data_IF_335401250248
#
_entry.id   IF_335401250248
#
_cell.length_a   1.000
_cell.length_b   1.000
_cell.length_c   1.000
_cell.angle_alpha   90.00
_cell.angle_beta   90.00
_cell.angle_gamma   90.00
#
_symmetry.space_group_name_H-M   'P 1'
#
loop_
_entity.id
_entity.type
_entity.pdbx_description
1 polymer ?
#
# COMPACT_ATOMS: atom_id res chain seq x y z
N UNK A 1 14.58 21.89 -3.42
CA UNK A 1 13.86 20.17 -3.43
C UNK A 1 13.61 20.32 -4.75
N UNK A 2 14.13 19.52 -6.27
CA UNK A 2 13.53 19.06 -7.43
C UNK A 2 12.89 17.56 -7.49
N UNK A 3 11.79 16.99 -7.66
CA UNK A 3 11.65 15.91 -7.72
C UNK A 3 12.05 15.17 -9.03
N UNK A 4 12.96 14.24 -8.93
CA UNK A 4 13.70 13.22 -10.34
C UNK A 4 12.64 12.21 -10.83
N UNK A 5 12.39 12.33 -12.12
CA UNK A 5 11.59 11.65 -12.54
C UNK A 5 12.37 10.45 -13.46
N UNK A 6 12.19 9.39 -13.03
CA UNK A 6 12.97 7.75 -14.18
C UNK A 6 12.00 7.11 -15.20
N UNK A 7 11.85 6.85 -15.96
CA UNK A 7 10.93 5.33 -17.00
C UNK A 7 11.92 4.27 -16.48
N UNK A 8 11.15 3.82 -15.12
CA UNK A 8 11.77 2.19 -15.23
C UNK A 8 11.44 1.08 -15.80
N UNK A 9 10.27 0.95 -16.62
CA UNK A 9 9.82 0.13 -17.44
C UNK A 9 8.81 1.16 -18.23
N UNK A 10 8.27 -0.08 -19.42
CA UNK A 10 7.02 0.51 -20.30
C UNK A 10 5.70 1.29 -19.40
N UNK A 11 5.36 1.98 -19.33
CA UNK A 11 4.32 2.81 -18.21
C UNK A 11 4.44 2.53 -17.06
N UNK A 12 6.11 2.49 -16.20
CA UNK A 12 6.47 2.69 -15.01
C UNK A 12 7.21 3.80 -14.79
N UNK A 13 6.68 4.60 -13.75
CA UNK A 13 7.30 6.03 -13.47
C UNK A 13 7.77 5.91 -12.13
N UNK A 14 9.19 5.91 -11.77
CA UNK A 14 9.93 6.17 -10.60
C UNK A 14 9.89 7.86 -9.90
N UNK A 15 9.32 8.20 -9.40
CA UNK A 15 9.48 9.73 -9.05
C UNK A 15 10.33 10.03 -7.63
N UNK A 16 11.32 10.48 -7.65
CA UNK A 16 12.21 10.45 -6.37
C UNK A 16 12.64 11.86 -5.43
N UNK A 17 12.35 12.11 -4.66
CA UNK A 17 12.66 13.54 -3.89
C UNK A 17 13.34 13.09 -2.96
N UNK A 18 15.09 13.25 -2.79
CA UNK A 18 16.42 13.29 -1.78
C UNK A 18 15.38 15.07 -0.57
N UNK A 19 15.70 14.43 0.32
CA UNK A 19 15.38 15.57 1.41
C UNK A 19 16.19 15.37 2.73
N UNK A 20 17.04 15.41 3.67
CA UNK A 20 17.76 15.68 4.87
C UNK A 20 17.42 16.31 5.77
N UNK A 21 15.68 16.74 5.21
CA UNK A 21 14.69 17.52 6.85
C UNK A 21 13.99 16.38 7.43
N UNK A 22 14.03 15.22 7.22
CA UNK A 22 12.79 13.80 7.05
C UNK A 22 13.77 12.65 7.73
N UNK A 23 13.60 12.80 9.49
CA UNK A 23 14.50 11.10 9.65
C UNK A 23 13.18 9.64 9.35
N UNK A 24 12.41 9.79 8.59
CA UNK A 24 11.54 8.94 7.75
C UNK A 24 11.49 9.29 6.46
N UNK A 25 11.83 7.79 5.43
CA UNK A 25 11.63 7.59 4.22
C UNK A 25 10.09 7.36 4.25
N UNK A 26 9.50 7.64 2.89
CA UNK A 26 8.00 7.11 2.46
C UNK A 26 8.73 6.31 1.12
N UNK A 27 7.69 5.86 0.53
CA UNK A 27 8.03 4.76 -0.47
C UNK A 27 6.63 5.00 -0.73
N UNK A 28 5.93 4.47 -1.96
CA UNK A 28 4.59 4.79 -2.68
C UNK A 28 4.49 4.17 -3.60
N UNK A 29 3.33 2.99 -3.73
CA UNK A 29 3.27 2.36 -4.96
C UNK A 29 1.77 2.49 -5.33
N UNK A 30 1.52 3.18 -6.77
CA UNK A 30 0.27 3.84 -7.10
C UNK A 30 0.03 2.64 -8.63
N UNK A 31 -1.02 2.15 -8.53
CA UNK A 31 -1.52 1.81 -10.06
C UNK A 31 -2.94 2.85 -10.34
N UNK A 32 -2.86 3.46 -11.63
CA UNK A 32 -3.29 4.90 -11.91
C UNK A 32 -4.46 4.03 -12.74
N UNK A 33 -5.58 3.99 -13.00
CA UNK A 33 -6.81 3.57 -13.69
C UNK A 33 -7.82 4.58 -14.01
N UNK A 34 -8.29 4.19 -15.09
CA UNK A 34 -9.55 5.20 -15.41
C UNK A 34 -10.45 4.82 -14.60
N UNK A 35 -11.28 5.87 -14.21
CA UNK A 35 -12.65 5.53 -13.12
C UNK A 35 -13.79 5.14 -14.30
N UNK A 36 -13.96 3.74 -13.88
CA UNK A 36 -15.04 3.38 -14.44
C UNK A 36 -16.13 2.43 -13.26
N UNK A 37 -17.56 2.96 -12.84
CA UNK A 37 -18.72 2.82 -12.59
C UNK A 37 -18.66 1.30 -11.75
N UNK A 38 -18.62 0.13 -13.03
CA UNK A 38 -18.41 -1.03 -12.76
C UNK A 38 -16.95 -2.07 -11.70
N UNK A 39 -15.86 -0.68 -11.81
CA UNK A 39 -14.74 -1.71 -11.25
C UNK A 39 -14.17 -0.89 -10.09
N UNK A 40 -14.90 0.62 -10.03
CA UNK A 40 -14.28 1.68 -9.09
C UNK A 40 -14.34 0.68 -7.36
N UNK A 41 -15.47 0.07 -7.09
CA UNK A 41 -15.71 -0.51 -5.92
C UNK A 41 -14.53 -1.76 -5.84
N UNK A 42 -13.91 -2.36 -6.84
CA UNK A 42 -12.80 -3.36 -6.91
C UNK A 42 -11.46 -2.60 -6.35
N UNK A 43 -11.50 -1.71 -7.29
CA UNK A 43 -10.34 -1.07 -7.30
C UNK A 43 -10.32 -0.15 -6.17
N UNK A 44 -11.35 -0.24 -5.00
CA UNK A 44 -11.36 0.41 -3.77
C UNK A 44 -11.09 -0.81 -2.64
N UNK A 45 -11.69 -2.17 -3.17
CA UNK A 45 -11.25 -2.49 -2.19
C UNK A 45 -9.81 -3.50 -1.97
N UNK A 46 -9.41 -3.88 -3.33
CA UNK A 46 -7.96 -4.63 -3.91
C UNK A 46 -7.14 -4.54 -2.84
N UNK A 47 -6.61 -3.10 -2.46
CA UNK A 47 -5.26 -2.77 -1.67
C UNK A 47 -5.56 -3.48 -0.50
N UNK A 48 -7.17 -3.44 0.44
CA UNK A 48 -7.31 -3.82 2.12
C UNK A 48 -7.22 -5.69 1.26
N UNK A 49 -7.64 -6.43 0.16
CA UNK A 49 -7.38 -7.38 0.30
C UNK A 49 -6.22 -7.66 0.10
N UNK A 50 -5.33 -7.48 -0.66
CA UNK A 50 -3.50 -7.64 -0.82
C UNK A 50 -3.05 -7.52 0.71
N UNK A 51 -3.39 -6.59 0.85
CA UNK A 51 -2.85 -6.18 2.32
C UNK A 51 -2.55 -7.30 3.95
N UNK A 52 -3.86 -8.15 3.50
CA UNK A 52 -4.23 -9.27 4.33
C UNK A 52 -3.07 -10.23 4.50
N UNK A 53 -2.23 -10.47 3.49
CA UNK A 53 -1.28 -11.17 3.57
C UNK A 53 -0.23 -11.79 2.20
N UNK A 54 1.25 -11.93 1.86
CA UNK A 54 1.64 -12.68 1.04
C UNK A 54 1.92 -13.99 1.50
N UNK A 55 2.54 -14.66 -0.28
CA UNK A 55 2.95 -16.18 0.57
C UNK A 55 3.85 -16.42 1.70
N UNK A 56 4.89 -15.49 1.89
CA UNK A 56 6.07 -15.23 2.44
C UNK A 56 5.54 -14.60 3.98
N UNK A 57 4.13 -14.13 4.60
CA UNK A 57 3.48 -13.89 5.11
C UNK A 57 2.13 -13.87 5.16
N UNK A 58 1.74 -15.02 5.27
CA UNK A 58 -0.39 -15.19 4.57
C UNK A 58 -1.06 -14.83 5.99
N UNK A 59 -0.88 -14.12 6.67
CA UNK A 59 -1.57 -13.17 7.49
C UNK A 59 -1.27 -12.01 7.90
N UNK A 60 -1.91 -11.03 8.40
CA UNK A 60 -1.98 -9.70 9.04
C UNK A 60 -0.89 -9.74 10.37
N UNK A 61 -0.93 -10.37 11.04
CA UNK A 61 0.06 -11.60 12.30
C UNK A 61 1.58 -11.01 11.48
N UNK A 62 1.86 -11.78 10.76
CA UNK A 62 2.75 -12.35 9.97
C UNK A 62 3.39 -11.53 9.49
N UNK A 63 2.46 -10.30 8.71
CA UNK A 63 2.90 -9.01 8.28
C UNK A 63 3.50 -7.99 9.06
N UNK A 64 2.35 -7.87 10.06
CA UNK A 64 2.80 -7.25 11.18
C UNK A 64 4.29 -7.02 11.79
N UNK A 65 4.41 -8.49 12.06
CA UNK A 65 5.86 -8.99 12.47
C UNK A 65 6.80 -8.41 11.93
N UNK A 66 6.57 -8.63 10.64
CA UNK A 66 7.88 -8.31 9.37
C UNK A 66 7.91 -6.85 9.71
N UNK A 67 7.19 -6.29 9.78
CA UNK A 67 7.17 -4.85 9.66
C UNK A 67 7.56 -4.39 10.87
N UNK A 68 7.60 -4.85 12.46
CA UNK A 68 7.66 -4.75 13.76
C UNK A 68 9.65 -4.81 13.88
N UNK A 69 10.15 -5.46 12.57
CA UNK A 69 11.44 -6.07 12.78
C UNK A 69 11.95 -4.97 11.91
N UNK A 70 11.71 -4.03 11.20
CA UNK A 70 11.90 -2.91 10.18
C UNK A 70 11.63 -1.73 11.40
N UNK A 71 12.09 -1.97 12.33
CA UNK A 71 11.80 -1.07 13.66
C UNK A 71 10.44 -0.19 13.26
N UNK A 72 9.66 -0.97 12.86
CA UNK A 72 7.92 -0.57 13.55
C UNK A 72 7.40 0.26 12.02
N UNK A 73 8.10 -0.10 11.09
CA UNK A 73 7.81 0.77 9.62
C UNK A 73 6.36 0.26 9.54
N UNK A 74 5.91 0.89 8.60
CA UNK A 74 4.22 0.82 8.43
C UNK A 74 4.17 1.03 7.19
N UNK A 75 2.69 -0.01 6.76
CA UNK A 75 2.39 0.09 5.19
C UNK A 75 0.74 0.41 4.90
N UNK A 76 0.52 1.64 4.79
CA UNK A 76 -1.00 1.45 4.40
C UNK A 76 -1.53 1.56 3.00
N UNK A 77 -2.89 1.24 3.01
CA UNK A 77 -3.54 1.34 1.76
C UNK A 77 -3.79 2.60 1.22
N UNK A 78 -3.80 2.74 -0.15
CA UNK A 78 -3.95 3.79 -0.63
C UNK A 78 -5.35 4.26 -1.51
N UNK A 79 -6.58 4.46 -1.63
CA UNK A 79 -7.17 4.90 -2.62
C UNK A 79 -7.82 6.13 -2.69
N UNK A 80 -7.21 6.82 -3.91
CA UNK A 80 -7.82 7.99 -4.29
C UNK A 80 -8.51 8.38 -5.96
N UNK A 81 -9.15 9.57 -5.50
CA UNK A 81 -9.52 9.49 -7.20
C UNK A 81 -8.48 10.97 -7.33
N UNK A 82 -8.08 11.24 -8.96
CA UNK A 82 -7.68 12.43 -9.22
C UNK A 82 -8.20 12.63 -10.91
N UNK A 83 -8.63 13.55 -10.96
CA UNK A 83 -9.61 14.07 -11.90
C UNK A 83 -10.62 12.81 -12.35
N UNK A 84 -10.09 12.05 -13.69
CA UNK A 84 -10.73 11.15 -14.14
C UNK A 84 -10.15 10.12 -13.69
N UNK A 85 -9.30 9.82 -12.59
CA UNK A 85 -8.59 8.71 -12.65
C UNK A 85 -8.62 7.85 -10.99
N UNK A 86 -8.89 6.60 -10.58
CA UNK A 86 -9.01 6.02 -9.56
C UNK A 86 -6.99 5.98 -9.55
N UNK A 87 -6.80 6.03 -8.52
CA UNK A 87 -5.14 5.77 -7.71
C UNK A 87 -5.63 5.20 -6.65
N UNK A 88 -4.86 3.39 -6.75
CA UNK A 88 -4.68 2.35 -5.60
C UNK A 88 -3.76 1.90 -5.64
N UNK A 89 -3.24 1.02 -4.28
CA UNK A 89 -2.45 1.03 -4.02
C UNK A 89 -1.64 1.31 -2.56
N UNK A 90 -0.58 1.06 -2.46
CA UNK A 90 0.52 1.39 -1.10
C UNK A 90 1.29 2.98 -0.64
N UNK A 91 1.45 3.31 0.74
CA UNK A 91 2.21 3.98 0.91
C UNK A 91 2.62 3.37 2.23
N UNK A 92 4.04 2.95 2.21
CA UNK A 92 4.84 2.77 3.44
C UNK A 92 5.91 3.66 3.91
N UNK A 93 5.93 3.85 5.36
CA UNK A 93 6.84 4.77 6.01
C UNK A 93 7.85 4.02 6.94
N UNK A 94 8.68 4.36 7.16
CA UNK A 94 10.03 4.03 7.62
C UNK A 94 11.30 4.81 8.01
N UNK A 95 12.00 4.74 9.61
CA UNK A 95 12.62 5.18 9.58
C UNK A 95 13.95 5.62 9.11
N UNK A 96 14.59 6.33 8.30
CA UNK A 96 15.80 6.74 7.86
C UNK A 96 17.12 5.58 8.18
N UNK A 97 18.32 5.32 7.39
CA UNK A 97 19.36 4.38 7.99
C UNK A 97 20.07 5.34 9.11
N UNK A 98 20.13 6.50 8.68
CA UNK A 98 21.05 7.58 9.87
C UNK A 98 20.24 7.73 11.21
N UNK A 99 19.03 6.79 11.67
CA UNK A 99 18.39 7.02 12.64
C UNK A 99 18.29 5.60 13.39
N UNK A 100 18.69 4.78 12.75
CA UNK A 100 18.93 3.54 12.91
C UNK A 100 20.26 2.86 13.82
N UNK A 101 20.02 1.94 14.91
CA UNK A 101 20.92 1.54 15.50
C UNK A 101 21.56 0.01 14.12
N UNK A 102 23.02 0.70 14.42
CA UNK A 102 23.52 -0.42 13.63
C UNK A 102 23.45 0.17 11.69
N UNK A 103 22.67 0.85 11.65
CA UNK A 103 22.71 2.05 10.13
C UNK A 103 22.82 0.85 9.24
N UNK A 104 21.15 0.05 9.45
CA UNK A 104 20.69 -0.77 8.46
C UNK A 104 20.00 -0.35 7.71
N UNK A 105 19.60 -0.81 6.70
CA UNK A 105 18.97 -0.21 4.81
C UNK A 105 17.72 -0.71 5.27
N UNK A 106 16.88 0.20 5.15
CA UNK A 106 15.20 -0.55 5.49
C UNK A 106 14.87 -0.11 4.21
N UNK A 107 15.47 0.79 3.14
CA UNK A 107 14.41 0.95 2.10
C UNK A 107 14.20 -0.62 1.19
N UNK A 108 15.63 -1.30 1.18
CA UNK A 108 15.51 -2.25 0.09
C UNK A 108 14.38 -3.44 0.42
N UNK A 109 14.53 -3.84 2.19
CA UNK A 109 13.18 -4.68 2.62
C UNK A 109 12.03 -4.47 2.75
N UNK A 110 11.83 -2.84 2.72
CA UNK A 110 10.71 -2.49 2.34
C UNK A 110 10.45 -2.32 1.18
N UNK A 111 11.08 -2.11 -0.16
CA UNK A 111 10.48 -2.40 -1.66
C UNK A 111 10.21 -4.01 -1.62
N UNK A 112 10.91 -4.68 -1.02
CA UNK A 112 10.49 -6.09 -1.17
C UNK A 112 9.11 -6.79 -0.52
N UNK A 113 8.91 -6.36 0.67
CA UNK A 113 7.35 -6.47 1.03
C UNK A 113 6.52 -6.17 0.37
N UNK A 114 6.72 -4.43 -0.13
CA UNK A 114 5.50 -3.65 -1.32
C UNK A 114 5.45 -4.55 -2.24
N UNK A 115 6.62 -5.12 -3.14
CA UNK A 115 6.51 -6.16 -4.23
C UNK A 115 5.35 -7.13 -3.78
N UNK A 116 5.89 -7.93 -2.94
CA UNK A 116 5.44 -9.46 -2.33
C UNK A 116 3.39 -8.67 -2.34
N UNK A 117 3.39 -7.76 -1.38
CA UNK A 117 1.75 -7.66 -1.79
C UNK A 117 1.13 -7.26 -3.05
N UNK A 118 1.67 -6.92 -3.67
CA UNK A 118 1.62 -6.46 -5.49
C UNK A 118 1.39 -7.76 -6.15
N UNK A 119 2.67 -8.76 -5.82
CA UNK A 119 2.89 -9.71 -7.14
C UNK A 119 2.64 -10.78 -6.56
N UNK A 120 3.11 -11.22 -5.02
CA UNK A 120 2.77 -13.18 -4.51
C UNK A 120 1.49 -12.35 -3.26
N UNK A 121 0.69 -12.11 -3.60
CA UNK A 121 -0.56 -11.89 -2.06
C UNK A 121 -0.85 -13.48 -1.60
N UNK A 122 -1.52 -13.71 -0.70
CA UNK A 122 -1.87 -14.81 -0.70
C UNK A 122 -3.20 -15.51 -1.02
N UNK A 123 -2.99 -16.45 -1.73
CA UNK A 123 -3.72 -17.27 -2.59
C UNK A 123 -4.16 -18.66 -2.36
N UNK A 124 -5.56 -19.16 -3.02
CA UNK A 124 -5.40 -20.36 -2.54
C UNK A 124 -5.53 -20.79 -4.57
N UNK A 125 -5.60 -22.02 -5.22
CA UNK A 125 -6.02 -21.97 -5.99
C UNK A 125 -5.81 -21.13 -7.52
N UNK A 126 -5.29 -20.22 -7.63
CA UNK A 126 -5.05 -18.80 -8.06
C UNK A 126 -6.17 -18.13 -7.84
N UNK A 127 -6.99 -17.81 -6.26
CA UNK A 127 -8.20 -16.82 -5.76
C UNK A 127 -7.30 -16.34 -5.05
N UNK A 128 -8.22 -14.91 -4.98
CA UNK A 128 -8.28 -14.53 -2.99
C UNK A 128 -8.69 -15.48 -1.95
N UNK A 129 -8.41 -15.40 -0.97
CA UNK A 129 -9.29 -16.32 0.27
C UNK A 129 -10.34 -15.35 0.62
N UNK A 130 -11.53 -16.66 0.37
CA UNK A 130 -13.10 -15.63 0.22
C UNK A 130 -13.30 -14.85 1.62
N UNK A 131 -12.62 -15.16 2.84
CA UNK A 131 -12.95 -15.06 3.92
C UNK A 131 -12.17 -13.23 3.87
N UNK A 132 -10.70 -13.30 3.88
CA UNK A 132 -10.44 -11.90 3.45
C UNK A 132 -11.16 -11.22 2.62
N UNK A 133 -11.34 -11.57 1.39
CA UNK A 133 -12.15 -11.05 0.49
C UNK A 133 -13.50 -10.45 1.08
N UNK A 134 -14.53 -11.24 1.67
CA UNK A 134 -15.78 -10.95 2.54
C UNK A 134 -15.66 -9.88 3.39
N UNK A 135 -14.33 -10.32 4.22
CA UNK A 135 -14.06 -9.43 5.73
C UNK A 135 -13.70 -7.99 5.40
N UNK A 136 -13.03 -7.55 4.14
CA UNK A 136 -12.57 -6.53 3.68
C UNK A 136 -13.79 -6.05 3.17
N UNK A 137 -14.47 -6.85 2.01
CA UNK A 137 -16.04 -5.81 1.57
C UNK A 137 -16.72 -5.17 2.74
N UNK A 138 -17.21 -6.17 4.16
CA UNK A 138 -17.75 -5.70 4.72
C UNK A 138 -17.11 -4.41 5.48
N UNK A 139 -15.70 -4.34 5.62
CA UNK A 139 -15.37 -3.38 6.36
C UNK A 139 -15.74 -2.48 5.55
N UNK A 140 -15.27 -2.09 4.01
CA UNK A 140 -15.51 -0.81 3.23
C UNK A 140 -16.89 -0.85 3.11
N UNK A 141 -18.23 -1.72 2.79
CA UNK A 141 -19.42 -1.44 3.31
C UNK A 141 -19.56 -0.31 4.32
N UNK A 142 -19.11 -0.88 5.72
CA UNK A 142 -19.84 -0.45 6.56
C UNK A 142 -18.59 1.17 7.08
N UNK A 143 -17.14 1.59 6.36
CA UNK A 143 -16.86 2.43 5.96
C UNK A 143 -17.52 3.38 5.23
N UNK A 144 -18.01 2.89 4.41
CA UNK A 144 -19.07 3.91 3.42
C UNK A 144 -20.33 4.20 4.08
N UNK A 145 -21.13 3.76 4.66
CA UNK A 145 -21.96 3.61 5.72
C UNK A 145 -21.50 5.09 6.59
N UNK A 146 -20.68 4.53 7.42
CA UNK A 146 -19.57 5.81 8.13
C UNK A 146 -19.74 7.15 7.63
N UNK A 147 -19.42 7.56 6.30
CA UNK A 147 -19.28 8.38 6.05
C UNK A 147 -20.75 9.64 6.27
N UNK A 148 -21.65 9.28 6.35
CA UNK A 148 -23.21 9.73 6.07
C UNK A 148 -23.38 10.57 7.41
N UNK A 149 -22.51 9.79 8.49
CA UNK A 149 -22.13 10.47 9.88
C UNK A 149 -21.36 11.52 10.24
N UNK A 150 -20.31 11.92 9.47
CA UNK A 150 -19.33 12.32 9.41
C UNK A 150 -19.63 13.76 8.61
N UNK A 151 -20.53 14.41 9.43
CA UNK A 151 -20.15 16.08 8.85
C UNK A 151 -19.41 16.78 7.74
N UNK A 152 -17.92 15.78 8.33
CA UNK A 152 -16.77 16.84 7.40
C UNK A 152 -16.53 16.18 6.45
N UNK A 153 -17.06 14.91 5.74
CA UNK A 153 -16.47 14.29 4.70
C UNK A 153 -17.63 14.04 3.68
N UNK A 154 -19.04 14.61 4.30
CA UNK A 154 -19.90 14.66 3.16
C UNK A 154 -20.05 15.88 2.41
#
# INVERSE_FOLDING_TARGET
>A
MEPVRLEIAPEVNLDYVRSDKFKTGTLSVQLITPINEKTASFGALLPSVLRRGTMSHPDMRSLSTALDLLYGSSIGCTVRKKGENQCIGFAASFIDEEFVPGGEKLLEPMCDLLGELLLDPVTRNGRFLNDYVESEKQNLIDAIRGIINDKRDY
#
